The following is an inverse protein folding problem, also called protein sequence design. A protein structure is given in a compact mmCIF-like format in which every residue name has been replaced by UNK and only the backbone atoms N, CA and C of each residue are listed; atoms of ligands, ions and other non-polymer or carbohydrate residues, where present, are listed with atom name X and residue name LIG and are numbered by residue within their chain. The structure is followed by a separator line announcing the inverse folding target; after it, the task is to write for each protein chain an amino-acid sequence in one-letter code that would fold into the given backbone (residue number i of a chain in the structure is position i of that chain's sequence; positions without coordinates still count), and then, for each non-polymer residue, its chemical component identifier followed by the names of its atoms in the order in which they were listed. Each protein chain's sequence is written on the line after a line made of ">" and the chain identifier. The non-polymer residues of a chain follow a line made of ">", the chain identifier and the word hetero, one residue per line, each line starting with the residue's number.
data_IF_991158388508
#
_entry.id   IF_991158388508
#
_cell.length_a   1.000
_cell.length_b   1.000
_cell.length_c   1.000
_cell.angle_alpha   90.00
_cell.angle_beta   90.00
_cell.angle_gamma   90.00
#
_symmetry.space_group_name_H-M   'P 1'
#
loop_
_entity.id
_entity.type
_entity.pdbx_description
1 polymer ?
#
# COMPACT_ATOMS: atom_id res chain seq x y z
N UNK A 1 -26.77 40.65 -25.10
CA UNK A 1 -27.46 39.45 -24.27
C UNK A 1 -28.09 38.14 -24.82
N UNK A 2 -27.25 37.42 -25.27
CA UNK A 2 -27.89 36.29 -25.71
C UNK A 2 -27.92 35.14 -24.57
N UNK A 3 -29.56 34.80 -24.83
CA UNK A 3 -30.21 34.00 -24.23
C UNK A 3 -30.28 32.61 -25.01
N UNK A 4 -28.85 31.46 -24.56
CA UNK A 4 -28.51 30.47 -25.12
C UNK A 4 -30.17 29.78 -24.95
N UNK A 5 -30.68 29.41 -23.99
CA UNK A 5 -31.66 28.43 -23.70
C UNK A 5 -33.30 29.00 -23.56
N UNK A 6 -33.72 29.34 -24.76
CA UNK A 6 -35.02 29.45 -24.79
C UNK A 6 -35.84 28.47 -24.19
N UNK A 7 -37.21 28.35 -23.33
CA UNK A 7 -38.41 27.69 -23.08
C UNK A 7 -37.69 25.81 -23.86
N UNK A 8 -37.16 25.22 -22.81
CA UNK A 8 -36.81 23.90 -22.63
C UNK A 8 -37.91 22.89 -22.72
N UNK A 9 -38.09 22.30 -23.68
CA UNK A 9 -39.56 21.39 -22.97
C UNK A 9 -39.08 19.73 -23.67
N UNK A 10 -38.40 19.35 -22.64
CA UNK A 10 -37.99 17.58 -22.85
C UNK A 10 -38.57 16.71 -21.60
N UNK A 11 -39.83 15.61 -22.02
CA UNK A 11 -40.25 15.01 -21.26
C UNK A 11 -39.00 14.16 -20.85
N UNK A 12 -38.80 14.07 -19.80
CA UNK A 12 -37.36 13.60 -18.91
C UNK A 12 -38.22 12.38 -18.50
N UNK A 13 -39.97 12.52 -18.06
CA UNK A 13 -40.21 11.17 -17.80
C UNK A 13 -40.44 10.27 -18.92
N UNK A 14 -40.79 10.61 -20.08
CA UNK A 14 -40.98 9.51 -21.13
C UNK A 14 -39.57 9.31 -21.52
N UNK A 15 -38.06 9.88 -21.35
CA UNK A 15 -36.92 9.51 -21.86
C UNK A 15 -35.94 8.78 -20.81
N UNK A 16 -37.24 8.57 -19.46
CA UNK A 16 -35.96 7.74 -18.06
C UNK A 16 -35.53 6.58 -18.20
N UNK A 17 -36.52 5.75 -19.70
CA UNK A 17 -35.91 4.08 -19.79
C UNK A 17 -34.80 4.18 -20.67
N UNK A 18 -34.69 4.98 -21.73
CA UNK A 18 -33.12 4.95 -22.81
C UNK A 18 -32.47 5.34 -21.90
N UNK A 19 -32.21 6.35 -21.08
CA UNK A 19 -31.06 7.10 -20.17
C UNK A 19 -30.50 6.44 -19.30
N UNK A 20 -31.62 5.45 -18.63
CA UNK A 20 -31.15 4.38 -17.82
C UNK A 20 -30.42 3.66 -18.69
N UNK A 21 -30.90 2.89 -20.10
CA UNK A 21 -30.37 1.99 -20.07
C UNK A 21 -28.75 2.27 -21.30
N UNK A 22 -28.91 3.53 -21.01
CA UNK A 22 -27.32 3.87 -21.54
C UNK A 22 -26.39 3.77 -20.69
N UNK A 23 -26.96 4.38 -19.33
CA UNK A 23 -26.51 4.36 -18.17
C UNK A 23 -25.73 3.18 -17.52
N UNK A 24 -26.82 2.14 -17.88
CA UNK A 24 -26.09 0.72 -17.41
C UNK A 24 -25.17 0.10 -18.55
N UNK A 25 -25.48 0.33 -19.74
CA UNK A 25 -24.73 -0.17 -20.62
C UNK A 25 -23.21 0.80 -20.49
N UNK A 26 -22.98 1.90 -20.47
CA UNK A 26 -21.27 2.52 -19.62
C UNK A 26 -20.82 1.97 -18.48
N UNK A 27 -21.41 1.41 -17.48
CA UNK A 27 -21.35 0.92 -16.56
C UNK A 27 -20.78 -0.60 -16.63
N UNK A 28 -21.30 -1.37 -17.71
CA UNK A 28 -21.46 -2.80 -18.11
C UNK A 28 -19.94 -2.42 -19.16
N UNK A 29 -19.64 -1.46 -19.50
CA UNK A 29 -18.43 -1.96 -20.44
C UNK A 29 -17.30 -0.59 -19.65
N UNK A 30 -17.54 -0.36 -18.52
CA UNK A 30 -16.55 0.23 -17.51
C UNK A 30 -16.20 -1.31 -16.81
N UNK A 31 -17.16 -1.71 -16.28
CA UNK A 31 -16.46 -3.15 -15.23
C UNK A 31 -15.89 -4.03 -16.43
N UNK A 32 -16.09 -4.52 -17.66
CA UNK A 32 -15.79 -5.36 -19.04
C UNK A 32 -14.22 -4.81 -19.08
N UNK A 33 -14.42 -3.86 -18.92
CA UNK A 33 -12.55 -2.87 -19.10
C UNK A 33 -11.67 -3.28 -18.12
N UNK A 34 -12.25 -3.22 -17.08
CA UNK A 34 -11.24 -3.44 -15.77
C UNK A 34 -11.08 -4.84 -15.87
N UNK A 35 -11.89 -5.65 -15.71
CA UNK A 35 -11.60 -7.05 -15.91
C UNK A 35 -11.05 -7.47 -16.66
N UNK A 36 -11.44 -7.00 -18.17
CA UNK A 36 -10.10 -7.25 -19.40
C UNK A 36 -8.72 -6.87 -18.86
N UNK A 37 -8.63 -5.47 -18.63
CA UNK A 37 -6.77 -5.23 -18.33
C UNK A 37 -6.26 -6.27 -17.39
N UNK A 38 -7.51 -6.85 -16.15
CA UNK A 38 -7.01 -8.06 -14.75
C UNK A 38 -6.36 -9.18 -15.92
N UNK A 39 -7.52 -9.47 -16.52
CA UNK A 39 -7.00 -10.81 -17.69
C UNK A 39 -6.29 -11.21 -18.50
N UNK A 40 -5.77 -9.69 -19.23
CA UNK A 40 -4.78 -9.81 -20.09
C UNK A 40 -3.06 -10.07 -19.47
N UNK A 41 -2.58 -10.56 -20.31
CA UNK A 41 -0.88 -10.98 -19.24
C UNK A 41 -0.11 -9.68 -19.75
N UNK A 42 0.35 -9.52 -18.84
CA UNK A 42 0.91 -8.18 -18.51
C UNK A 42 -0.14 -6.55 -18.69
N UNK A 43 -1.45 -6.90 -17.87
CA UNK A 43 -1.99 -6.18 -18.27
C UNK A 43 -1.64 -5.35 -16.33
N UNK A 44 -2.93 -4.41 -15.95
CA UNK A 44 -2.35 -3.70 -14.72
C UNK A 44 -3.42 -4.10 -14.07
N UNK A 45 -3.47 -4.52 -12.47
CA UNK A 45 -4.00 -4.51 -11.64
C UNK A 45 -5.74 -3.76 -11.90
N UNK A 46 -6.39 -4.42 -11.50
CA UNK A 46 -7.71 -4.11 -11.58
C UNK A 46 -8.07 -2.70 -10.80
N UNK A 47 -7.44 -3.58 -9.73
CA UNK A 47 -6.97 -1.76 -8.60
C UNK A 47 -6.11 -1.83 -7.73
N UNK A 48 -5.50 -0.67 -7.71
CA UNK A 48 -4.44 -0.43 -7.27
C UNK A 48 -4.45 -0.03 -6.12
N UNK A 49 -4.32 -1.20 -5.33
CA UNK A 49 -4.81 -1.56 -3.88
C UNK A 49 -3.22 -0.93 -3.03
N UNK A 50 -3.64 0.13 -2.12
CA UNK A 50 -2.58 0.17 -1.10
C UNK A 50 -2.41 -0.37 0.26
N UNK A 51 -1.76 0.17 0.55
CA UNK A 51 -1.12 -1.10 1.88
C UNK A 51 -2.01 -1.19 3.13
N UNK A 52 -3.09 -0.13 3.04
CA UNK A 52 -3.53 -0.55 4.35
C UNK A 52 -4.84 -1.67 3.54
N UNK A 53 -4.50 -2.31 2.69
CA UNK A 53 -5.49 -3.61 2.16
C UNK A 53 -4.63 -4.27 1.94
N UNK A 54 -3.50 -4.22 0.96
CA UNK A 54 -2.69 -5.46 0.41
C UNK A 54 -1.77 -5.82 1.47
N UNK A 55 -2.04 -5.38 2.88
CA UNK A 55 -0.62 -5.18 4.10
C UNK A 55 0.37 -4.61 3.65
N UNK A 56 1.19 -4.28 4.92
CA UNK A 56 2.43 -3.58 4.58
C UNK A 56 3.26 -3.16 5.65
N UNK A 57 3.78 -2.60 5.67
CA UNK A 57 4.41 -1.50 6.64
C UNK A 57 4.29 0.01 6.28
N UNK A 58 3.81 0.81 7.64
CA UNK A 58 3.63 1.97 7.75
C UNK A 58 4.58 2.83 8.58
N UNK A 59 5.47 3.37 7.88
CA UNK A 59 6.77 4.19 8.71
C UNK A 59 6.16 5.42 8.83
N UNK A 60 6.77 6.18 9.90
CA UNK A 60 6.87 7.84 10.30
C UNK A 60 7.79 8.04 10.59
N UNK A 61 8.43 9.04 9.70
CA UNK A 61 9.60 9.90 9.34
C UNK A 61 9.24 11.20 9.71
N UNK A 62 10.30 11.51 10.57
CA UNK A 62 10.20 13.24 11.41
C UNK A 62 11.41 13.46 10.45
N UNK A 63 11.34 14.86 10.28
CA UNK A 63 12.76 15.48 9.19
C UNK A 63 12.95 16.73 10.04
N UNK A 64 14.25 17.35 10.04
CA UNK A 64 14.36 18.20 10.20
C UNK A 64 15.26 19.31 9.74
N UNK A 65 14.72 20.61 10.17
CA UNK A 65 14.77 21.72 8.93
C UNK A 65 13.88 21.82 7.54
N UNK A 66 14.40 21.62 6.52
CA UNK A 66 13.96 21.42 5.22
C UNK A 66 13.63 19.61 4.51
N UNK A 67 12.13 20.08 4.92
CA UNK A 67 11.51 18.24 4.57
C UNK A 67 11.88 18.18 2.95
N UNK A 68 12.31 16.95 2.71
CA UNK A 68 11.86 16.69 1.19
C UNK A 68 10.38 16.38 0.57
N UNK A 69 10.68 17.14 -0.82
CA UNK A 69 9.32 16.75 -1.03
C UNK A 69 8.55 15.24 -1.09
N UNK A 70 7.60 15.27 -1.10
CA UNK A 70 6.49 13.34 -1.54
C UNK A 70 7.67 13.18 -2.65
N UNK A 71 7.46 13.62 -3.83
CA UNK A 71 8.00 13.05 -5.15
C UNK A 71 9.33 12.72 -4.77
N UNK A 72 10.42 13.26 -4.14
CA UNK A 72 12.01 13.11 -3.90
C UNK A 72 11.87 11.92 -3.09
N UNK A 73 11.06 11.43 -1.79
CA UNK A 73 10.89 10.40 -1.27
C UNK A 73 10.88 9.19 -2.07
N UNK A 74 9.55 9.66 -2.72
CA UNK A 74 9.00 8.46 -3.83
C UNK A 74 10.37 8.25 -4.61
N UNK A 75 10.62 8.72 -5.29
CA UNK A 75 12.21 8.75 -6.40
C UNK A 75 13.26 8.00 -5.52
N UNK A 76 13.55 8.19 -4.36
CA UNK A 76 14.36 7.60 -3.33
C UNK A 76 14.13 5.89 -2.80
N UNK A 77 12.82 6.08 -2.51
CA UNK A 77 12.40 4.57 -3.01
C UNK A 77 12.03 3.62 -3.65
N UNK A 78 11.72 4.16 -4.74
CA UNK A 78 11.95 3.40 -6.02
C UNK A 78 13.20 3.31 -6.33
N UNK A 79 14.35 4.28 -6.16
CA UNK A 79 15.45 3.88 -6.67
C UNK A 79 16.13 2.73 -5.95
N UNK A 80 15.74 2.18 -4.79
CA UNK A 80 16.03 1.21 -4.03
C UNK A 80 15.39 0.15 -4.17
N UNK A 81 14.31 -0.30 -4.72
CA UNK A 81 13.98 -1.27 -5.88
C UNK A 81 11.85 -1.41 -5.31
N UNK A 82 11.72 -0.40 -4.16
CA UNK A 82 10.14 -0.83 -3.96
C UNK A 82 9.24 0.11 -4.57
N UNK A 83 8.13 -0.75 -4.71
CA UNK A 83 7.34 -0.43 -6.46
C UNK A 83 6.20 -0.09 -5.17
N UNK A 84 5.35 1.58 -6.03
CA UNK A 84 4.86 1.54 -5.41
C UNK A 84 4.69 2.48 -4.39
N UNK A 85 5.60 3.08 -3.76
CA UNK A 85 5.18 3.51 -2.59
C UNK A 85 4.42 4.75 -2.38
N UNK A 86 3.77 4.71 -0.71
CA UNK A 86 2.48 5.73 -1.09
C UNK A 86 3.30 6.64 0.28
N UNK A 87 3.48 8.24 -0.16
CA UNK A 87 4.05 8.85 0.84
C UNK A 87 2.58 10.37 1.00
N UNK A 88 2.55 10.59 2.54
CA UNK A 88 1.14 11.37 2.91
C UNK A 88 2.14 11.95 3.93
N UNK A 89 1.76 13.25 3.85
CA UNK A 89 2.11 14.22 4.52
C UNK A 89 1.25 13.94 5.97
N UNK A 90 1.69 14.16 7.39
CA UNK A 90 0.77 14.16 8.14
C UNK A 90 -0.14 14.93 8.89
N UNK A 91 -1.07 14.92 9.13
CA UNK A 91 -2.05 15.58 9.32
C UNK A 91 -1.76 17.02 10.32
N UNK A 92 -2.05 16.13 11.58
CA UNK A 92 -1.40 16.84 12.73
C UNK A 92 -0.01 17.56 12.80
N UNK A 93 1.11 16.83 12.08
CA UNK A 93 2.64 17.47 11.78
C UNK A 93 3.48 17.79 10.92
N UNK A 94 3.47 19.30 10.61
CA UNK A 94 3.98 19.13 9.21
C UNK A 94 5.19 18.77 8.84
N UNK A 95 6.22 18.75 10.42
CA UNK A 95 7.63 18.09 10.61
C UNK A 95 7.48 16.34 9.96
N UNK A 96 6.32 15.41 9.87
CA UNK A 96 5.97 14.11 9.61
C UNK A 96 5.72 14.09 8.32
N UNK A 97 5.92 12.78 8.35
CA UNK A 97 5.48 12.09 6.61
C UNK A 97 5.43 10.70 7.11
N UNK A 98 4.42 10.37 6.91
CA UNK A 98 3.66 8.59 6.51
C UNK A 98 4.41 8.43 5.31
N UNK A 99 5.15 7.04 5.61
CA UNK A 99 5.68 6.38 4.04
C UNK A 99 4.75 4.69 4.22
N UNK A 100 4.28 4.50 3.34
CA UNK A 100 3.68 3.42 2.68
C UNK A 100 4.77 2.04 2.33
N UNK A 101 4.94 1.74 2.81
CA UNK A 101 5.64 0.19 2.21
C UNK A 101 4.96 -0.64 1.30
N UNK A 102 4.90 -1.63 0.82
CA UNK A 102 4.25 -2.83 0.98
C UNK A 102 4.86 -4.05 1.34
N UNK A 103 4.17 -5.15 1.16
CA UNK A 103 4.83 -6.36 1.55
C UNK A 103 6.06 -6.94 0.65
N UNK A 104 7.36 -7.00 0.91
CA UNK A 104 8.24 -7.73 0.60
C UNK A 104 7.63 -9.34 0.05
N UNK A 105 7.69 -9.92 -1.11
CA UNK A 105 7.53 -10.87 -1.37
C UNK A 105 8.52 -11.71 -0.94
N UNK A 106 8.41 -12.68 -0.11
CA UNK A 106 8.98 -13.92 0.40
C UNK A 106 8.54 -14.71 -0.90
N UNK A 107 9.14 -14.98 -2.02
CA UNK A 107 9.01 -15.87 -3.14
C UNK A 107 8.07 -17.20 -1.92
N UNK A 108 7.44 -17.44 -1.33
CA UNK A 108 6.48 -19.10 -1.16
C UNK A 108 5.10 -18.25 -1.38
N UNK A 109 4.97 -18.75 -2.87
CA UNK A 109 2.83 -18.98 -2.54
C UNK A 109 2.14 -18.94 -1.58
N UNK A 110 1.90 -18.16 -0.92
CA UNK A 110 0.57 -18.40 -0.12
C UNK A 110 -0.67 -19.15 -0.55
N UNK A 111 -0.85 -20.41 -0.79
CA UNK A 111 -1.79 -20.43 -1.53
C UNK A 111 -3.33 -20.02 -0.35
N UNK A 112 -4.18 -19.81 -1.30
CA UNK A 112 -5.96 -19.10 -0.45
C UNK A 112 -5.44 -20.23 0.68
N UNK A 113 -6.04 -19.75 1.42
CA UNK A 113 -7.00 -20.29 2.62
C UNK A 113 -8.34 -20.82 2.51
N UNK A 114 -8.08 -21.95 1.49
CA UNK A 114 -8.92 -23.21 1.87
C UNK A 114 -9.35 -24.21 3.30
N UNK A 115 -9.82 -23.44 4.04
CA UNK A 115 -10.57 -24.41 4.77
C UNK A 115 -11.65 -25.63 4.47
N UNK A 116 -11.39 -26.43 4.19
CA UNK A 116 -11.83 -27.73 4.10
C UNK A 116 -11.64 -29.29 4.10
N UNK A 117 -11.19 -29.98 5.40
CA UNK A 117 -11.93 -30.92 5.56
C UNK A 117 -10.87 -32.20 4.79
N UNK A 118 -10.80 -32.92 5.48
CA UNK A 118 -10.34 -34.43 5.96
C UNK A 118 -9.65 -35.24 4.92
N UNK A 119 -8.69 -36.32 5.34
CA UNK A 119 -8.73 -37.47 6.11
C UNK A 119 -7.18 -37.99 5.62
N UNK A 120 -6.83 -39.01 6.33
CA UNK A 120 -5.50 -39.73 6.64
C UNK A 120 -4.56 -40.33 5.53
N UNK A 121 -3.32 -39.84 5.98
CA UNK A 121 -2.49 -40.78 6.35
C UNK A 121 -0.87 -40.81 6.25
N UNK A 122 -0.25 -41.01 7.22
CA UNK A 122 1.02 -42.00 7.55
C UNK A 122 2.34 -41.88 6.26
N UNK A 123 3.44 -40.84 6.14
CA UNK A 123 4.42 -41.61 6.54
C UNK A 123 6.00 -41.07 7.19
N UNK A 124 6.28 -40.51 7.75
CA UNK A 124 8.20 -40.91 8.54
C UNK A 124 9.30 -39.22 7.84
N UNK A 125 9.48 -38.56 8.74
CA UNK A 125 10.91 -38.18 9.65
C UNK A 125 11.50 -37.21 8.31
N UNK A 126 11.77 -35.88 8.99
CA UNK A 126 13.39 -35.61 9.42
C UNK A 126 12.83 -34.57 10.21
N UNK A 127 13.99 -34.56 11.56
CA UNK A 127 13.55 -33.71 12.92
C UNK A 127 14.04 -31.94 12.25
N UNK A 128 13.58 -31.27 12.77
CA UNK A 128 14.02 -30.17 13.84
C UNK A 128 13.27 -29.34 14.71
N UNK A 129 12.71 -29.92 15.96
CA UNK A 129 12.37 -29.42 17.32
C UNK A 129 12.76 -27.91 17.24
N UNK A 130 12.34 -26.63 17.63
CA UNK A 130 11.45 -26.35 18.76
C UNK A 130 10.77 -25.19 18.08
N UNK A 131 9.40 -24.12 18.21
CA UNK A 131 8.81 -24.20 19.83
C UNK A 131 7.68 -24.15 18.65
N UNK A 132 6.22 -24.70 18.98
CA UNK A 132 4.77 -23.78 18.87
C UNK A 132 4.79 -22.73 19.48
N UNK A 133 5.02 -21.70 18.91
CA UNK A 133 4.36 -20.18 19.47
C UNK A 133 4.45 -19.33 18.26
N UNK A 134 3.40 -18.19 18.11
CA UNK A 134 2.73 -18.30 16.86
C UNK A 134 3.48 -17.66 15.34
N UNK A 135 3.22 -18.13 14.30
CA UNK A 135 3.81 -17.98 13.15
C UNK A 135 3.92 -16.22 12.64
N UNK A 136 2.39 -15.98 12.58
CA UNK A 136 2.19 -14.30 12.55
C UNK A 136 3.44 -13.67 13.36
N UNK A 137 3.74 -13.69 13.99
CA UNK A 137 4.70 -12.58 15.15
C UNK A 137 5.80 -12.31 14.45
N UNK A 138 6.72 -13.48 13.80
CA UNK A 138 7.80 -13.40 13.08
C UNK A 138 7.67 -13.01 11.67
N UNK A 139 6.84 -13.29 11.22
CA UNK A 139 6.48 -12.64 9.51
C UNK A 139 5.91 -11.18 9.57
N UNK A 140 5.22 -10.93 10.50
CA UNK A 140 5.33 -9.38 10.89
C UNK A 140 6.60 -8.63 10.86
N UNK A 141 6.99 -9.24 12.04
CA UNK A 141 9.11 -8.26 12.52
C UNK A 141 9.68 -8.46 11.37
N UNK A 142 9.63 -9.31 10.66
CA UNK A 142 10.26 -9.16 9.57
C UNK A 142 9.84 -8.48 8.22
N UNK A 143 8.72 -8.37 8.38
CA UNK A 143 8.52 -7.60 7.49
C UNK A 143 8.59 -5.92 7.73
N UNK A 144 8.42 -5.45 9.08
CA UNK A 144 8.70 -4.24 9.57
C UNK A 144 9.93 -4.18 9.35
N UNK A 145 11.02 -5.38 9.94
CA UNK A 145 12.48 -4.53 9.95
C UNK A 145 13.12 -4.49 8.67
N UNK A 146 12.13 -5.21 7.39
CA UNK A 146 12.46 -5.11 6.42
C UNK A 146 12.45 -3.79 5.79
N UNK A 147 11.23 -3.56 5.98
CA UNK A 147 10.12 -1.51 5.65
C UNK A 147 11.41 -0.60 6.21
N UNK A 148 11.50 -1.24 7.52
CA UNK A 148 12.26 0.03 8.12
C UNK A 148 13.31 0.36 7.43
N UNK A 149 14.36 -0.84 7.66
CA UNK A 149 15.83 -0.97 7.01
C UNK A 149 15.40 -0.33 5.17
N UNK A 150 14.96 -0.56 4.34
CA UNK A 150 14.38 -0.17 2.85
C UNK A 150 14.41 1.55 3.15
N UNK A 151 13.28 2.08 4.17
CA UNK A 151 12.86 3.01 4.36
C UNK A 151 14.22 4.27 4.59
N UNK A 152 15.34 3.29 5.51
CA UNK A 152 16.32 4.05 6.18
C UNK A 152 16.81 4.27 4.97
N UNK A 153 17.14 3.31 4.49
CA UNK A 153 18.55 3.33 2.96
C UNK A 153 18.25 4.38 2.04
N UNK A 154 16.57 4.60 1.72
CA UNK A 154 16.26 5.47 1.03
C UNK A 154 16.55 6.77 1.79
N UNK A 155 16.09 7.17 2.81
CA UNK A 155 16.11 8.38 3.76
C UNK A 155 17.86 8.87 3.70
N UNK A 156 18.54 8.09 4.05
CA UNK A 156 20.13 7.85 3.77
C UNK A 156 20.75 8.94 3.03
N UNK A 157 19.89 9.00 1.82
CA UNK A 157 20.25 9.56 0.59
C UNK A 157 19.84 11.36 0.56
N UNK A 158 19.24 11.71 1.94
CA UNK A 158 18.77 13.27 2.09
C UNK A 158 19.54 13.30 3.21
N UNK A 159 20.44 12.64 4.15
CA UNK A 159 20.94 12.92 5.28
C UNK A 159 21.00 11.70 6.45
N UNK A 160 21.97 11.79 7.42
CA UNK A 160 21.80 10.67 8.55
C UNK A 160 20.23 10.41 9.15
N UNK A 161 20.19 9.05 9.57
CA UNK A 161 19.37 9.27 10.72
C UNK A 161 19.75 9.56 12.25
N UNK A 162 18.85 9.78 13.02
CA UNK A 162 19.54 10.36 14.70
C UNK A 162 19.57 9.07 14.92
N UNK A 163 20.35 9.52 16.21
CA UNK A 163 20.42 7.89 17.03
C UNK A 163 19.75 7.53 17.41
N UNK A 164 19.67 6.38 17.94
CA UNK A 164 18.61 5.53 18.63
C UNK A 164 17.87 6.52 19.80
N UNK A 165 18.95 6.61 20.62
CA UNK A 165 18.86 7.25 22.03
C UNK A 165 18.56 8.42 22.19
N UNK A 166 18.64 9.22 20.99
CA UNK A 166 18.51 11.07 21.19
C UNK A 166 17.53 11.19 20.29
N UNK A 167 16.82 12.19 20.75
CA UNK A 167 15.73 13.01 19.72
C UNK A 167 16.24 14.03 18.89
N UNK A 168 15.60 13.63 17.30
CA UNK A 168 15.83 14.38 16.51
C UNK A 168 16.27 16.26 16.94
N UNK A 169 15.91 16.45 17.66
CA UNK A 169 16.72 18.15 18.24
C UNK A 169 17.92 18.24 18.63
N UNK A 170 18.19 16.91 19.29
CA UNK A 170 19.54 16.49 19.95
C UNK A 170 20.73 16.52 19.18
N UNK A 171 20.29 15.82 18.28
CA UNK A 171 21.45 15.22 16.97
C UNK A 171 21.77 16.21 16.15
N UNK A 172 22.20 17.12 16.55
CA UNK A 172 22.68 18.14 15.49
C UNK A 172 23.45 17.80 14.12
N UNK A 173 23.69 16.16 13.75
CA UNK A 173 24.17 15.66 12.62
C UNK A 173 23.37 15.25 11.73
N UNK A 174 21.80 15.19 12.20
CA UNK A 174 21.03 14.17 11.92
C UNK A 174 19.94 14.78 10.96
N UNK A 175 19.26 14.02 9.61
CA UNK A 175 18.80 15.24 8.96
C UNK A 175 17.17 14.62 9.01
N UNK A 176 16.80 13.23 9.71
CA UNK A 176 15.85 12.60 9.91
C UNK A 176 15.84 11.85 11.37
N UNK A 177 14.99 11.12 11.65
CA UNK A 177 14.82 9.88 12.74
C UNK A 177 13.58 9.37 11.95
N UNK A 178 13.10 7.79 12.07
CA UNK A 178 12.04 7.07 12.16
C UNK A 178 11.72 7.33 13.48
N UNK A 179 10.46 7.51 13.92
CA UNK A 179 9.28 7.95 14.97
C UNK A 179 8.49 6.54 15.04
N UNK A 180 8.28 5.92 14.22
CA UNK A 180 7.42 4.83 14.36
C UNK A 180 7.48 4.08 13.08
N UNK A 181 6.99 2.84 13.27
CA UNK A 181 7.27 1.82 12.33
C UNK A 181 5.91 0.85 13.03
N UNK A 182 4.40 0.33 12.06
CA UNK A 182 3.70 -0.19 12.26
C UNK A 182 3.09 -1.09 11.17
N UNK A 183 3.20 -2.10 11.58
CA UNK A 183 2.72 -3.38 10.59
C UNK A 183 1.13 -3.06 10.41
N UNK A 184 0.69 -3.34 9.26
CA UNK A 184 -0.72 -3.64 8.67
C UNK A 184 -0.92 -4.34 7.71
N UNK A 185 -1.72 -5.90 7.97
CA UNK A 185 -2.37 -6.72 7.84
C UNK A 185 -3.10 -6.68 6.59
N UNK A 186 -3.20 -7.70 5.41
CA UNK A 186 -3.94 -7.79 4.82
C UNK A 186 -5.21 -7.40 4.60
N UNK A 187 -6.29 -7.02 3.83
CA UNK A 187 -7.65 -7.42 4.35
C UNK A 187 -8.24 -7.69 2.60
N UNK A 188 -7.84 -7.31 1.69
CA UNK A 188 -7.80 -7.84 0.77
C UNK A 188 -7.83 -8.74 0.38
N UNK A 189 -8.22 -9.88 0.19
CA UNK A 189 -7.90 -11.42 -0.35
C UNK A 189 -7.76 -12.59 1.00
N UNK A 190 -8.06 -12.19 1.67
CA UNK A 190 -8.85 -13.55 2.67
C UNK A 190 -9.92 -14.23 2.71
#
# INVERSE_FOLDING_TARGET
>A
MFEFFGKINVDWMGLRKPLIAISILILLAGLISTIGRQLTPGGTDAFNLGVDFRGGTVITAKFKGQKPSEDEIRTALQNIGITDPLIQASTDKTDEVLIKVPLFENTETSPASQSTTDTNAQTANANSNTSSQPVENEQEKNQINQGRASVKLALDTFGKEAEASRNLDEDEAAAYKIVGTDSVGPIAGA
#
